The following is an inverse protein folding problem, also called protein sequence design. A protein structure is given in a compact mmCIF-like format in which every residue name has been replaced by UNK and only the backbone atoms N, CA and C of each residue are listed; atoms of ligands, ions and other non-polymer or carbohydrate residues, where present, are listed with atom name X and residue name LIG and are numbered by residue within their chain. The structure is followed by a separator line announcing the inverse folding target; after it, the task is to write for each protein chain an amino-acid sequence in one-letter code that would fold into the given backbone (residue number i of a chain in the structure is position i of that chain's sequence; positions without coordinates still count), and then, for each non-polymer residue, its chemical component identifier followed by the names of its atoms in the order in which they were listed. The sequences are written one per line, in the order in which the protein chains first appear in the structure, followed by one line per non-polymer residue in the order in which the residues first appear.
data_IF_920125823200
#
_entry.id   IF_920125823200
#
_cell.length_a   1.000
_cell.length_b   1.000
_cell.length_c   1.000
_cell.angle_alpha   90.00
_cell.angle_beta   90.00
_cell.angle_gamma   90.00
#
_symmetry.space_group_name_H-M   'P 1'
#
loop_
_entity.id
_entity.type
_entity.pdbx_description
1 polymer ?
#
# COMPACT_ATOMS: atom_id res chain seq x y z
N UNK A 1 -26.42 21.68 -2.28
CA UNK A 1 -24.78 21.36 -1.72
C UNK A 1 -25.46 19.57 -1.63
N UNK A 2 -24.79 18.95 -2.83
CA UNK A 2 -25.34 18.02 -3.32
C UNK A 2 -24.65 16.31 -2.38
N UNK A 3 -24.66 16.72 -1.24
CA UNK A 3 -23.76 15.11 -0.44
C UNK A 3 -22.47 14.40 -1.34
N UNK A 4 -22.11 14.85 -1.62
CA UNK A 4 -20.70 14.13 -2.35
C UNK A 4 -19.83 13.81 -1.85
N UNK A 5 -19.64 14.41 -0.69
CA UNK A 5 -18.51 15.12 0.32
C UNK A 5 -18.91 15.02 1.79
N UNK A 6 -18.08 14.21 2.49
CA UNK A 6 -18.13 14.41 4.18
C UNK A 6 -16.99 14.35 4.57
N UNK A 7 -16.92 15.33 6.12
CA UNK A 7 -15.14 15.14 6.81
C UNK A 7 -15.49 14.73 8.13
N UNK A 8 -14.70 13.76 8.18
CA UNK A 8 -14.96 12.74 9.66
C UNK A 8 -13.56 12.97 10.49
N UNK A 9 -13.64 13.79 11.77
CA UNK A 9 -12.61 13.46 12.51
C UNK A 9 -12.40 12.22 13.37
N UNK A 10 -11.14 11.68 13.16
CA UNK A 10 -11.23 10.29 14.09
C UNK A 10 -10.28 10.42 15.03
N UNK A 11 -10.65 9.89 16.49
CA UNK A 11 -9.66 9.76 17.43
C UNK A 11 -8.65 8.60 16.94
N UNK A 12 -7.44 8.65 17.43
CA UNK A 12 -7.02 6.76 17.74
C UNK A 12 -7.16 6.00 18.49
N UNK A 13 -7.65 4.65 17.99
CA UNK A 13 -8.16 3.59 18.18
C UNK A 13 -9.55 3.35 17.93
N UNK A 14 -10.44 4.49 17.57
CA UNK A 14 -11.62 4.59 16.96
C UNK A 14 -12.16 3.78 15.40
N UNK A 15 -12.94 3.10 15.75
CA UNK A 15 -13.73 2.75 14.67
C UNK A 15 -14.45 3.56 13.93
N UNK A 16 -13.67 3.31 12.37
CA UNK A 16 -14.14 4.59 11.34
C UNK A 16 -15.08 3.77 10.55
N UNK A 17 -15.30 2.64 10.31
CA UNK A 17 -15.79 1.51 9.71
C UNK A 17 -16.04 0.34 10.20
N UNK A 18 -16.67 -0.23 10.19
CA UNK A 18 -17.16 -1.69 10.72
C UNK A 18 -16.86 -3.29 9.52
N UNK A 19 -16.59 -4.43 9.69
CA UNK A 19 -17.02 -5.20 8.64
C UNK A 19 -18.51 -5.45 8.60
N UNK A 20 -19.12 -5.60 6.76
CA UNK A 20 -20.39 -5.27 7.28
C UNK A 20 -21.53 -4.07 7.10
N UNK A 21 -20.65 -3.05 7.23
CA UNK A 21 -21.29 -1.31 6.96
C UNK A 21 -21.55 -1.22 5.45
N UNK A 22 -22.13 -0.37 4.86
CA UNK A 22 -21.79 -0.45 3.31
C UNK A 22 -20.88 0.35 2.95
N UNK A 23 -20.24 -0.36 1.65
CA UNK A 23 -19.07 -0.08 1.27
C UNK A 23 -19.33 0.84 -0.10
N UNK A 24 -19.94 1.67 -0.33
CA UNK A 24 -20.41 2.91 -1.14
C UNK A 24 -20.12 3.87 -1.13
N UNK A 25 -18.79 3.82 -0.31
CA UNK A 25 -17.75 5.24 0.12
C UNK A 25 -16.18 5.16 -0.58
N UNK A 26 -15.75 6.18 -0.73
CA UNK A 26 -14.28 6.42 -1.08
C UNK A 26 -13.14 7.29 0.22
N UNK A 27 -12.73 6.83 1.02
CA UNK A 27 -11.91 8.11 1.95
C UNK A 27 -10.66 8.22 1.49
N UNK A 28 -10.43 9.40 1.77
CA UNK A 28 -9.10 10.32 1.62
C UNK A 28 -8.15 10.40 2.90
N UNK A 29 -7.70 10.07 3.33
CA UNK A 29 -6.35 10.42 4.77
C UNK A 29 -5.95 12.02 4.32
N UNK A 30 -6.49 13.23 5.01
CA UNK A 30 -6.11 14.30 4.66
C UNK A 30 -4.65 14.57 6.04
N UNK A 31 -5.37 13.68 6.78
CA UNK A 31 -3.94 13.87 7.88
C UNK A 31 -4.04 12.39 9.01
N UNK A 32 -2.68 11.89 9.45
CA UNK A 32 -2.83 10.98 10.25
C UNK A 32 -2.65 9.55 9.44
N UNK A 33 -3.39 8.33 10.38
CA UNK A 33 -3.04 6.87 9.48
C UNK A 33 -4.06 6.11 9.94
N UNK A 34 -4.41 5.14 9.13
CA UNK A 34 -5.48 4.16 9.73
C UNK A 34 -4.92 2.52 9.12
N UNK A 35 -5.39 1.72 10.31
CA UNK A 35 -5.42 0.45 10.12
C UNK A 35 -6.55 -0.33 9.06
N UNK A 36 -7.17 -0.94 8.08
CA UNK A 36 -7.11 -2.12 7.89
C UNK A 36 -7.15 -3.31 8.89
N UNK A 37 -7.96 -3.89 9.58
CA UNK A 37 -8.31 -5.06 10.05
C UNK A 37 -9.12 -6.33 9.31
N UNK A 38 -8.68 -7.41 9.71
CA UNK A 38 -9.28 -8.29 9.34
C UNK A 38 -9.35 -9.67 10.60
N UNK A 39 -10.31 -10.48 10.58
CA UNK A 39 -10.41 -11.28 11.67
C UNK A 39 -10.14 -12.67 10.71
N UNK A 40 -9.00 -13.97 11.32
CA UNK A 40 -9.22 -14.86 10.94
C UNK A 40 -10.24 -15.88 10.71
N UNK A 41 -9.84 -17.31 10.72
CA UNK A 41 -11.33 -18.09 10.82
C UNK A 41 -11.16 -18.34 12.52
N UNK A 42 -9.97 -18.42 12.83
CA UNK A 42 -9.18 -18.59 14.48
C UNK A 42 -10.36 -17.62 15.48
N UNK A 43 -10.87 -16.21 14.78
CA UNK A 43 -11.12 -15.30 15.07
C UNK A 43 -9.99 -14.15 15.96
N UNK A 44 -8.83 -14.81 15.27
CA UNK A 44 -7.40 -13.20 15.51
C UNK A 44 -7.34 -12.31 14.74
N UNK A 45 -7.48 -10.88 15.32
CA UNK A 45 -7.59 -9.76 14.44
C UNK A 45 -6.30 -9.69 14.42
N UNK A 46 -5.90 -9.06 12.79
CA UNK A 46 -4.31 -9.02 11.70
C UNK A 46 -5.34 -7.59 11.05
N UNK A 47 -4.07 -7.01 11.49
CA UNK A 47 -3.56 -5.87 10.34
C UNK A 47 -3.32 -6.19 9.16
N UNK A 48 -4.13 -6.29 8.32
CA UNK A 48 -3.82 -6.40 6.81
C UNK A 48 -2.97 -5.83 5.80
N UNK A 49 -3.41 -4.00 6.35
CA UNK A 49 -2.72 -2.62 5.70
C UNK A 49 -2.70 -1.78 6.51
N UNK A 50 -2.25 -0.97 6.77
CA UNK A 50 -1.31 0.34 7.27
C UNK A 50 -1.93 1.50 5.93
N UNK A 51 -2.20 2.25 6.28
CA UNK A 51 -2.59 3.62 5.17
C UNK A 51 -2.67 4.58 5.84
N UNK A 52 -1.56 5.83 5.23
CA UNK A 52 -1.11 6.81 6.03
C UNK A 52 -1.73 7.86 4.61
N UNK A 53 -1.52 9.16 5.31
CA UNK A 53 -1.82 10.36 4.80
C UNK A 53 -1.66 10.46 3.54
N UNK A 54 -2.80 11.71 2.01
CA UNK A 54 -2.69 11.14 1.02
C UNK A 54 -3.05 10.54 0.29
N UNK A 55 -3.00 9.16 0.91
CA UNK A 55 -4.09 8.05 0.65
C UNK A 55 -5.02 7.59 0.29
N UNK A 56 -5.78 6.92 -0.48
CA UNK A 56 -7.21 6.65 -0.74
C UNK A 56 -7.91 5.06 0.06
N UNK A 57 -8.64 5.07 0.56
CA UNK A 57 -8.72 3.59 0.66
C UNK A 57 -10.25 3.30 0.70
N UNK A 58 -10.96 2.33 0.59
CA UNK A 58 -12.30 1.91 0.05
C UNK A 58 -13.15 1.60 -1.05
N UNK A 59 -11.92 2.58 -2.24
CA UNK A 59 -12.55 2.81 -3.58
C UNK A 59 -12.04 1.36 -4.08
N UNK A 60 -11.27 0.24 -3.75
CA UNK A 60 -11.66 -1.06 -4.48
C UNK A 60 -12.90 -1.53 -4.32
N UNK A 61 -13.66 -1.48 -2.72
CA UNK A 61 -14.63 -2.04 -2.09
C UNK A 61 -16.19 -1.61 -3.22
N UNK A 62 -15.69 0.37 -3.53
CA UNK A 62 -16.67 0.82 -3.56
C UNK A 62 -16.90 0.73 -5.67
N UNK A 63 -15.70 0.57 -5.90
CA UNK A 63 -15.24 0.64 -7.65
C UNK A 63 -15.75 -0.91 -8.15
N UNK A 64 -15.60 -2.14 -7.49
CA UNK A 64 -15.94 -3.22 -7.47
C UNK A 64 -17.43 -3.18 -7.30
N UNK A 65 -18.32 -2.50 -6.97
CA UNK A 65 -19.83 -2.77 -6.46
C UNK A 65 -19.97 -3.84 -5.49
N UNK A 66 -19.00 -4.04 -4.52
CA UNK A 66 -19.31 -5.27 -3.21
C UNK A 66 -20.28 -3.75 -2.60
N UNK A 67 -20.97 -4.85 -1.56
CA UNK A 67 -22.39 -3.97 -1.22
C UNK A 67 -21.94 -3.58 0.50
N UNK A 68 -21.02 -4.32 0.90
CA UNK A 68 -20.63 -4.39 2.33
C UNK A 68 -19.39 -4.22 2.67
N UNK A 69 -18.42 -4.23 3.65
CA UNK A 69 -16.85 -4.27 3.92
C UNK A 69 -17.03 -5.33 4.59
N UNK A 70 -15.80 -5.84 4.01
CA UNK A 70 -15.44 -7.17 4.55
C UNK A 70 -14.06 -7.19 5.57
N UNK A 71 -13.79 -6.46 5.83
CA UNK A 71 -13.01 -5.87 6.69
C UNK A 71 -13.42 -4.50 7.51
N UNK A 72 -12.63 -4.74 8.65
CA UNK A 72 -12.42 -3.66 10.10
C UNK A 72 -11.80 -2.38 9.44
N UNK A 73 -11.94 -0.77 9.53
CA UNK A 73 -11.05 0.40 9.63
C UNK A 73 -11.49 1.01 10.60
N UNK A 74 -9.84 1.28 11.43
CA UNK A 74 -9.32 1.46 12.57
C UNK A 74 -8.55 2.68 12.69
N UNK A 75 -8.91 3.96 13.09
CA UNK A 75 -7.82 4.52 13.21
C UNK A 75 -6.51 4.16 13.90
N UNK A 76 -5.35 4.35 13.77
CA UNK A 76 -4.19 4.05 14.00
C UNK A 76 -3.75 5.06 14.88
N UNK A 77 -4.03 6.52 14.43
CA UNK A 77 -3.91 7.70 15.24
C UNK A 77 -4.80 8.42 14.85
N UNK A 78 -4.51 10.02 16.13
CA UNK A 78 -5.58 11.20 15.40
C UNK A 78 -5.35 11.35 13.72
N UNK A 79 -6.81 11.07 12.94
CA UNK A 79 -6.84 11.08 11.63
C UNK A 79 -8.01 11.63 11.20
N UNK A 80 -7.67 12.31 9.93
CA UNK A 80 -8.98 13.33 9.28
C UNK A 80 -9.27 12.57 8.13
N UNK A 81 -10.27 12.80 7.82
CA UNK A 81 -10.78 11.84 7.16
C UNK A 81 -11.88 12.83 5.37
N UNK A 82 -11.74 12.58 4.39
CA UNK A 82 -12.77 13.38 3.65
C UNK A 82 -13.17 11.98 2.89
N UNK A 83 -15.09 11.90 3.28
CA UNK A 83 -15.24 11.05 2.23
C UNK A 83 -15.83 11.58 1.07
N UNK A 84 -15.92 10.55 0.05
CA UNK A 84 -16.54 10.68 -1.06
C UNK A 84 -18.03 9.86 -1.47
N UNK A 85 -18.84 9.93 -1.83
CA UNK A 85 -19.90 8.88 -1.99
C UNK A 85 -19.46 8.47 -3.50
N UNK A 86 -19.08 6.97 -3.38
CA UNK A 86 -18.17 6.31 -4.69
C UNK A 86 -19.64 5.96 -5.61
N UNK A 87 -20.60 6.00 -5.10
CA UNK A 87 -21.63 5.69 -6.24
C UNK A 87 -22.04 6.73 -6.89
N UNK A 88 -22.70 7.96 -6.37
CA UNK A 88 -22.26 9.79 -7.01
C UNK A 88 -21.33 9.67 -7.95
N UNK A 89 -20.16 9.30 -7.44
CA UNK A 89 -18.65 9.33 -8.11
C UNK A 89 -19.13 8.70 -9.39
N UNK A 90 -18.93 7.50 -9.32
CA UNK A 90 -19.25 6.88 -10.62
C UNK A 90 -20.34 6.92 -11.35
N UNK A 91 -21.43 7.43 -10.98
CA UNK A 91 -22.60 8.13 -12.16
C UNK A 91 -21.99 9.51 -12.70
N UNK A 92 -21.68 9.60 -13.58
CA UNK A 92 -21.42 10.98 -14.79
C UNK A 92 -22.72 11.76 -14.25
N UNK A 93 -22.40 12.80 -14.32
CA UNK A 93 -23.44 14.08 -14.26
C UNK A 93 -24.19 13.98 -16.17
N UNK A 94 -24.99 14.10 -16.23
CA UNK A 94 -26.14 14.19 -17.51
C UNK A 94 -25.29 15.79 -18.70
N UNK A 95 -24.72 16.07 -17.81
CA UNK A 95 -24.18 17.22 -18.65
C UNK A 95 -22.19 17.18 -18.77
N UNK A 96 -21.95 16.31 -18.60
CA UNK A 96 -20.50 15.99 -18.68
C UNK A 96 -19.25 17.00 -17.93
N UNK A 97 -19.36 17.22 -16.55
CA UNK A 97 -18.76 18.37 -15.94
C UNK A 97 -17.52 18.21 -16.15
N UNK A 98 -16.75 19.16 -16.43
CA UNK A 98 -15.44 19.18 -16.34
C UNK A 98 -14.47 18.35 -15.17
N UNK A 99 -15.34 18.58 -13.97
CA UNK A 99 -14.78 18.50 -12.81
C UNK A 99 -14.82 16.77 -12.22
N UNK A 100 -16.09 16.47 -13.04
CA UNK A 100 -16.07 14.97 -12.94
C UNK A 100 -15.43 14.13 -13.58
N UNK A 101 -15.05 14.88 -15.10
CA UNK A 101 -14.06 13.87 -15.67
C UNK A 101 -12.39 14.37 -14.96
N UNK A 102 -12.32 15.22 -14.34
CA UNK A 102 -10.42 15.26 -14.17
C UNK A 102 -10.96 14.13 -12.72
N UNK A 103 -12.05 14.53 -11.71
CA UNK A 103 -12.04 13.80 -10.89
C UNK A 103 -11.68 12.04 -10.97
N UNK A 104 -12.70 11.37 -12.05
CA UNK A 104 -12.75 10.01 -12.39
C UNK A 104 -11.54 9.66 -12.87
N UNK A 105 -10.38 10.35 -13.41
CA UNK A 105 -9.17 10.45 -14.20
C UNK A 105 -8.18 10.09 -12.75
N UNK A 106 -7.87 11.18 -12.44
CA UNK A 106 -7.19 10.91 -11.37
C UNK A 106 -6.94 9.99 -9.95
N UNK A 107 -8.82 9.13 -9.94
CA UNK A 107 -9.50 7.79 -9.60
C UNK A 107 -8.51 7.26 -10.20
N UNK A 108 -8.67 6.84 -11.41
CA UNK A 108 -8.29 5.51 -12.16
C UNK A 108 -6.56 5.62 -12.22
N UNK A 109 -6.09 6.63 -12.30
CA UNK A 109 -4.83 7.15 -11.93
C UNK A 109 -4.17 6.36 -10.58
N UNK A 110 -4.66 6.67 -9.77
CA UNK A 110 -4.56 5.91 -8.60
C UNK A 110 -4.51 4.26 -8.24
N UNK A 111 -5.57 4.15 -8.92
CA UNK A 111 -6.23 2.74 -8.85
C UNK A 111 -4.80 2.00 -9.58
N UNK A 112 -4.88 2.48 -10.66
CA UNK A 112 -3.70 2.09 -11.83
C UNK A 112 -1.95 1.76 -11.14
N UNK A 113 -1.80 2.81 -10.31
CA UNK A 113 -0.30 2.92 -9.86
C UNK A 113 -0.42 1.81 -8.74
N UNK A 114 -1.42 1.80 -7.95
CA UNK A 114 -1.86 0.87 -6.74
C UNK A 114 -1.40 -0.91 -7.50
N UNK A 115 -2.78 -0.86 -8.48
CA UNK A 115 -2.51 -2.34 -9.08
C UNK A 115 -0.71 -2.58 -9.85
N UNK A 116 0.26 -1.59 -10.17
CA UNK A 116 1.38 -1.53 -10.43
C UNK A 116 1.90 -1.87 -9.53
N UNK A 117 1.99 -1.10 -8.11
CA UNK A 117 2.45 -1.39 -6.82
C UNK A 117 2.50 -2.86 -6.66
N UNK A 118 1.27 -3.49 -6.66
CA UNK A 118 0.87 -4.96 -5.86
C UNK A 118 1.35 -5.89 -6.89
N UNK A 119 2.05 -5.92 -8.19
CA UNK A 119 2.34 -6.87 -9.47
C UNK A 119 3.92 -6.46 -8.68
N UNK A 120 4.27 -5.33 -9.05
CA UNK A 120 5.99 -5.52 -8.71
C UNK A 120 6.22 -6.33 -7.04
N UNK A 121 5.10 -6.07 -6.00
CA UNK A 121 5.52 -6.61 -4.99
C UNK A 121 5.14 -8.47 -5.08
N UNK A 122 3.96 -8.37 -5.51
CA UNK A 122 4.16 -10.05 -5.91
C UNK A 122 4.88 -10.44 -6.77
N UNK A 123 5.60 -10.11 -7.60
CA UNK A 123 6.77 -10.04 -8.40
C UNK A 123 7.78 -10.87 -7.75
N UNK A 124 8.48 -9.83 -6.39
CA UNK A 124 9.32 -10.30 -5.34
C UNK A 124 8.73 -11.04 -4.48
N UNK A 125 7.74 -11.21 -3.89
CA UNK A 125 7.44 -11.85 -2.65
C UNK A 125 7.11 -13.79 -3.30
N UNK A 126 6.67 -13.79 -4.52
CA UNK A 126 6.51 -15.22 -5.10
C UNK A 126 7.59 -16.37 -5.43
N UNK A 127 8.93 -15.33 -5.36
CA UNK A 127 10.29 -15.83 -5.18
C UNK A 127 10.37 -16.99 -4.07
N UNK A 128 10.79 -18.17 -4.20
CA UNK A 128 11.11 -19.23 -3.45
C UNK A 128 11.97 -18.93 -1.98
N UNK A 129 13.13 -18.14 -1.95
CA UNK A 129 13.91 -17.80 -1.66
C UNK A 129 14.06 -16.51 -0.79
N UNK A 130 14.16 -16.14 0.43
CA UNK A 130 14.67 -15.32 0.93
C UNK A 130 16.30 -14.36 0.08
N UNK A 131 17.16 -15.05 -0.26
CA UNK A 131 17.77 -14.55 -1.81
C UNK A 131 17.61 -13.91 -2.78
N UNK A 132 16.49 -14.82 -3.14
CA UNK A 132 15.86 -14.41 -4.63
C UNK A 132 14.48 -13.18 -4.71
N UNK A 133 13.69 -12.96 -3.29
CA UNK A 133 13.20 -12.23 -2.82
C UNK A 133 14.13 -10.87 -2.88
N UNK A 134 14.88 -11.01 -2.28
CA UNK A 134 15.97 -9.91 -1.68
C UNK A 134 16.53 -9.41 -3.50
N UNK A 135 17.18 -10.30 -4.04
CA UNK A 135 18.10 -10.00 -5.21
C UNK A 135 17.02 -10.02 -6.32
N UNK A 136 16.00 -10.24 -6.23
CA UNK A 136 14.89 -9.36 -7.47
C UNK A 136 14.52 -7.77 -7.15
N UNK A 137 14.45 -7.57 -6.18
CA UNK A 137 13.75 -6.66 -5.48
C UNK A 137 15.23 -5.45 -5.87
N UNK A 138 16.10 -5.46 -5.46
CA UNK A 138 18.00 -4.63 -5.41
C UNK A 138 17.97 -4.74 -6.54
N UNK A 139 18.03 -5.77 -7.78
CA UNK A 139 18.27 -5.66 -9.09
C UNK A 139 17.22 -4.59 -9.52
N UNK A 140 16.05 -4.59 -9.58
CA UNK A 140 14.56 -3.71 -10.09
C UNK A 140 15.10 -2.59 -9.72
N UNK A 141 15.42 -2.69 -8.68
CA UNK A 141 16.27 -1.03 -7.80
C UNK A 141 17.24 -0.39 -8.63
N UNK A 142 18.14 -1.26 -9.02
CA UNK A 142 19.23 -0.85 -9.57
C UNK A 142 19.27 0.00 -10.81
N UNK A 143 17.87 -1.39 -11.71
CA UNK A 143 17.96 -0.70 -13.48
C UNK A 143 16.89 0.50 -13.29
N UNK A 144 15.60 0.26 -12.38
CA UNK A 144 15.22 1.72 -11.98
C UNK A 144 15.79 3.20 -11.77
N UNK A 145 16.68 3.63 -11.23
CA UNK A 145 17.54 4.20 -10.51
C UNK A 145 18.94 4.53 -11.51
N UNK A 146 18.81 3.58 -12.52
CA UNK A 146 20.17 3.62 -13.67
C UNK A 146 21.60 3.31 -12.90
N UNK A 147 22.01 3.26 -11.64
CA UNK A 147 23.24 2.59 -10.86
C UNK A 147 22.86 1.25 -9.80
N UNK A 148 24.13 0.90 -10.11
CA UNK A 148 24.22 -0.28 -9.60
C UNK A 148 24.37 0.27 -7.61
N UNK A 149 24.56 1.16 -7.50
CA UNK A 149 24.80 2.35 -6.34
C UNK A 149 24.06 2.86 -5.85
N UNK A 150 23.20 2.84 -4.91
CA UNK A 150 21.67 3.20 -4.78
C UNK A 150 21.43 3.33 -2.96
N UNK A 151 20.16 4.15 -2.60
CA UNK A 151 19.50 3.65 -1.37
C UNK A 151 18.21 3.70 -1.63
N UNK A 152 17.82 3.27 -1.40
CA UNK A 152 16.08 2.73 -1.00
C UNK A 152 15.07 3.04 0.31
N UNK A 153 13.95 3.28 0.09
CA UNK A 153 13.40 4.46 0.85
C UNK A 153 12.85 3.00 2.42
N UNK A 154 13.41 1.90 2.59
CA UNK A 154 13.02 0.97 3.52
C UNK A 154 13.86 1.14 4.33
N UNK A 155 14.24 0.77 5.73
CA UNK A 155 14.49 0.33 7.14
C UNK A 155 14.76 -1.04 6.72
N UNK A 156 15.49 -1.85 7.75
CA UNK A 156 15.82 -3.17 7.43
C UNK A 156 14.69 -4.02 7.93
N UNK A 157 14.03 -3.61 8.77
CA UNK A 157 11.97 -4.01 9.04
C UNK A 157 11.53 -3.92 7.99
N UNK A 158 10.98 -2.47 7.48
CA UNK A 158 10.22 -2.53 6.63
C UNK A 158 10.79 -3.26 5.31
N UNK A 159 11.92 -3.55 5.10
CA UNK A 159 12.23 -3.94 4.07
C UNK A 159 11.83 -5.41 3.75
N UNK A 160 12.26 -6.32 5.11
CA UNK A 160 12.18 -7.58 5.63
C UNK A 160 10.23 -8.14 5.52
N UNK A 161 9.48 -6.66 5.99
CA UNK A 161 8.01 -6.98 5.96
C UNK A 161 7.65 -6.73 4.55
N UNK A 162 8.06 -5.74 3.54
CA UNK A 162 7.47 -5.69 1.89
C UNK A 162 7.96 -6.78 1.65
N UNK A 163 9.04 -7.39 1.44
CA UNK A 163 9.61 -9.15 1.01
C UNK A 163 9.10 -10.12 1.27
N UNK A 164 8.15 -9.78 2.46
CA UNK A 164 7.51 -11.05 3.28
C UNK A 164 7.85 -12.05 3.62
N UNK A 165 9.87 -11.78 4.75
CA UNK A 165 10.52 -12.66 4.90
C UNK A 165 10.92 -11.78 6.53
N UNK A 166 11.42 -13.09 7.35
CA UNK A 166 12.06 -12.84 8.73
C UNK A 166 13.13 -12.18 8.83
N UNK A 167 13.08 -10.84 9.45
CA UNK A 167 13.84 -9.76 9.14
C UNK A 167 15.51 -10.09 9.33
N UNK A 168 15.40 -11.54 10.68
CA UNK A 168 16.56 -12.01 10.96
C UNK A 168 17.40 -12.99 9.75
N UNK A 169 16.15 -13.57 9.14
CA UNK A 169 16.54 -14.71 7.78
C UNK A 169 17.60 -13.17 6.75
N UNK A 170 16.47 -12.30 6.67
CA UNK A 170 17.17 -11.24 5.88
C UNK A 170 18.78 -10.82 5.83
N UNK A 171 18.29 -10.62 7.20
CA UNK A 171 20.10 -9.97 7.72
C UNK A 171 21.02 -11.08 6.84
N UNK A 172 20.57 -12.34 7.90
CA UNK A 172 21.80 -13.34 7.21
C UNK A 172 21.91 -13.71 6.13
N UNK A 173 21.19 -13.62 5.52
CA UNK A 173 21.33 -13.47 3.53
C UNK A 173 22.18 -12.45 3.24
N UNK A 174 21.94 -10.93 3.85
CA UNK A 174 22.48 -10.35 3.28
C UNK A 174 24.43 -10.12 3.66
N UNK A 175 24.35 -10.75 4.82
CA UNK A 175 25.55 -11.01 5.44
C UNK A 175 26.56 -11.99 4.13
N UNK A 176 25.85 -12.57 4.15
CA UNK A 176 26.30 -13.89 3.20
C UNK A 176 26.56 -13.31 1.65
N UNK A 177 25.72 -12.90 1.00
CA UNK A 177 25.82 -11.66 -0.02
C UNK A 177 27.34 -10.41 -0.48
N UNK A 178 27.52 -9.74 1.17
CA UNK A 178 28.64 -9.50 1.19
C UNK A 178 29.75 -9.87 1.60
N UNK A 179 29.88 -11.00 1.92
CA UNK A 179 31.24 -12.21 2.39
C UNK A 179 31.66 -12.71 0.59
N UNK A 180 30.26 -13.18 0.15
CA UNK A 180 30.54 -13.25 -1.46
C UNK A 180 30.76 -12.19 -2.22
N UNK A 181 31.28 -10.84 -2.27
CA UNK A 181 31.45 -10.24 -2.87
C UNK A 181 30.48 -9.87 -4.05
N UNK A 182 29.49 -9.90 -3.68
CA UNK A 182 28.19 -9.62 -4.58
C UNK A 182 27.47 -8.71 -4.72
N UNK A 183 27.44 -7.90 -3.11
CA UNK A 183 26.96 -6.66 -2.56
C UNK A 183 27.66 -6.25 -1.64
N UNK A 184 27.21 -4.79 -1.42
CA UNK A 184 27.73 -4.17 -0.59
C UNK A 184 26.40 -3.08 0.26
N UNK A 185 26.44 -3.38 1.76
CA UNK A 185 25.26 -2.40 2.41
C UNK A 185 25.81 -1.75 3.26
N UNK A 186 24.98 -0.57 3.68
CA UNK A 186 25.42 0.17 4.73
C UNK A 186 23.56 0.56 5.37
N UNK A 187 22.92 0.18 6.29
CA UNK A 187 21.70 0.39 6.50
C UNK A 187 21.09 0.61 5.30
N UNK A 188 20.06 1.78 4.49
CA UNK A 188 19.07 1.47 3.74
C UNK A 188 19.86 1.95 2.40
N UNK A 189 21.52 1.59 1.90
CA UNK A 189 21.88 1.94 0.79
C UNK A 189 22.60 0.81 0.51
N UNK A 190 22.59 0.18 -0.56
CA UNK A 190 23.45 -0.69 -1.39
C UNK A 190 24.03 -0.52 -2.88
N UNK A 191 25.24 -1.08 -2.96
CA UNK A 191 25.92 -0.94 -4.09
C UNK A 191 25.58 -2.50 -4.41
N UNK A 192 25.72 -2.90 -5.67
CA UNK A 192 25.67 -4.31 -6.11
C UNK A 192 26.74 -4.25 -7.18
N UNK A 193 27.94 -4.99 -6.30
CA UNK A 193 29.27 -5.23 -7.34
C UNK A 193 29.34 -6.24 -8.45
N UNK A 194 28.63 -7.16 -8.67
CA UNK A 194 28.24 -8.23 -10.10
C UNK A 194 26.97 -7.51 -10.29
N UNK A 195 27.17 -7.35 -12.09
CA UNK A 195 25.73 -7.34 -12.89
C UNK A 195 25.23 -9.14 -12.53
N UNK A 196 23.95 -9.12 -12.26
CA UNK A 196 23.22 -10.56 -12.00
C UNK A 196 22.94 -10.46 -14.03
N UNK A 197 23.17 -11.68 -13.95
CA UNK A 197 23.45 -12.28 -15.84
C UNK A 197 21.90 -12.55 -16.00
#
# INVERSE_FOLDING_TARGET
SLGLVGSEMCIRDRYIRHAGDPADFIGIIESGSIHILQDDYYGNRNITASISEGSLFGEAFSCAGIPYLPVDIVAAEDCNIMFLNGKKLLNTCDNGCEFHHTLIRNLLGIVAQNNMYLNQKIKYTSRKTTREKLMAYLTDQAKMKGSNDFTIPFNRQELADYLGVERSAMSAELGKLTKLGILQTQRSHFTLLKPLD
#
